data_IF_624497300523
#
_entry.id   IF_624497300523
#
_cell.length_a   1.000
_cell.length_b   1.000
_cell.length_c   1.000
_cell.angle_alpha   90.00
_cell.angle_beta   90.00
_cell.angle_gamma   90.00
#
_symmetry.space_group_name_H-M   'P 1'
#
loop_
_entity.id
_entity.type
_entity.pdbx_description
1 polymer ?
#
# COMPACT_ATOMS: atom_id res chain seq x y z
N UNK A 1 3.74 2.79 17.40
CA UNK A 1 3.30 1.96 16.59
C UNK A 1 3.70 0.52 17.83
N UNK A 2 2.31 0.08 17.63
CA UNK A 2 2.45 -1.23 18.65
C UNK A 2 3.26 -2.80 17.54
N UNK A 3 3.70 -3.32 18.68
CA UNK A 3 3.98 -4.75 17.73
C UNK A 3 3.41 -5.46 16.98
N UNK A 4 1.93 -5.24 17.06
CA UNK A 4 0.60 -6.22 16.93
C UNK A 4 0.69 -5.22 15.55
N UNK A 5 0.40 -4.29 15.70
CA UNK A 5 0.52 -3.14 13.89
C UNK A 5 1.74 -3.44 13.20
N UNK A 6 3.36 -3.52 13.86
CA UNK A 6 3.92 -3.99 12.57
C UNK A 6 3.56 -5.02 12.03
N UNK A 7 3.59 -6.44 12.75
CA UNK A 7 2.79 -7.73 12.84
C UNK A 7 2.21 -7.21 11.45
N UNK A 8 1.17 -6.85 11.76
CA UNK A 8 -0.16 -6.45 10.84
C UNK A 8 0.70 -5.90 9.32
N UNK A 9 1.25 -4.93 9.69
CA UNK A 9 1.87 -4.31 8.56
C UNK A 9 2.47 -5.13 7.74
N UNK A 10 3.45 -6.01 8.31
CA UNK A 10 4.11 -6.89 7.53
C UNK A 10 3.62 -7.96 7.06
N UNK A 11 2.15 -8.13 7.39
CA UNK A 11 1.64 -9.47 7.00
C UNK A 11 0.83 -9.07 5.64
N UNK A 12 0.27 -7.66 5.55
CA UNK A 12 -0.14 -6.93 4.73
C UNK A 12 0.23 -6.53 3.59
N UNK A 13 1.78 -6.43 3.78
CA UNK A 13 2.89 -6.24 2.35
C UNK A 13 2.70 -7.06 2.09
N UNK A 14 2.92 -8.33 3.20
CA UNK A 14 3.68 -10.22 2.53
C UNK A 14 2.66 -10.77 1.68
N UNK A 15 1.00 -10.18 2.24
CA UNK A 15 -0.21 -10.75 1.56
C UNK A 15 -0.21 -10.09 0.24
N UNK A 16 0.39 -8.74 0.48
CA UNK A 16 0.08 -7.99 -1.24
C UNK A 16 0.77 -8.09 -1.96
N UNK A 17 2.19 -8.25 -2.05
CA UNK A 17 3.11 -9.14 -2.83
C UNK A 17 2.83 -10.27 -2.96
N UNK A 18 2.21 -11.45 -2.46
CA UNK A 18 1.97 -12.49 -3.07
C UNK A 18 0.99 -12.15 -3.62
N UNK A 19 -0.21 -11.15 -3.56
CA UNK A 19 -1.05 -10.74 -4.28
C UNK A 19 -0.72 -10.64 -5.74
N UNK A 20 0.23 -9.74 -5.42
CA UNK A 20 1.10 -9.22 -6.89
C UNK A 20 1.46 -9.82 -7.76
N UNK A 21 2.04 -10.81 -7.04
CA UNK A 21 2.38 -11.85 -7.90
C UNK A 21 1.74 -12.78 -8.48
N UNK A 22 0.83 -13.47 -7.81
CA UNK A 22 -0.28 -14.50 -7.90
C UNK A 22 -0.65 -14.08 -8.90
N UNK A 23 -1.14 -12.19 -8.86
CA UNK A 23 -2.14 -11.93 -9.82
C UNK A 23 -1.14 -11.81 -10.98
N UNK A 24 -0.15 -11.62 -11.49
CA UNK A 24 0.85 -11.33 -12.31
C UNK A 24 0.90 -13.08 -13.07
N UNK A 25 1.17 -13.48 -12.18
CA UNK A 25 1.49 -15.17 -12.54
C UNK A 25 0.08 -15.87 -13.24
N UNK A 26 -1.13 -15.93 -13.07
CA UNK A 26 -2.83 -16.51 -12.87
C UNK A 26 -3.26 -15.17 -14.02
N UNK A 27 -2.37 -13.87 -14.44
CA UNK A 27 -3.45 -13.40 -15.21
C UNK A 27 -4.41 -12.13 -15.36
N UNK A 28 -4.67 -12.42 -14.24
CA UNK A 28 -5.58 -11.43 -13.04
C UNK A 28 -4.90 -10.17 -12.76
N UNK A 29 -4.84 -9.28 -13.89
CA UNK A 29 -4.96 -8.16 -14.64
C UNK A 29 -5.21 -7.23 -13.17
N UNK A 30 -6.32 -7.27 -13.02
CA UNK A 30 -7.38 -6.48 -11.80
C UNK A 30 -7.03 -6.34 -10.67
N UNK A 31 -6.13 -7.39 -9.99
CA UNK A 31 -5.49 -7.36 -8.43
C UNK A 31 -4.20 -6.92 -8.78
N UNK A 32 -3.99 -6.72 -9.88
CA UNK A 32 -2.48 -6.41 -9.97
C UNK A 32 -2.54 -4.61 -10.44
N UNK A 33 -4.34 -4.33 -10.90
CA UNK A 33 -4.59 -3.19 -10.98
C UNK A 33 -4.46 -2.01 -9.88
N UNK A 34 -5.72 -2.79 -8.92
CA UNK A 34 -6.01 -2.61 -7.86
C UNK A 34 -4.91 -2.51 -6.73
N UNK A 35 -3.81 -2.90 -6.59
CA UNK A 35 -2.89 -2.93 -6.05
C UNK A 35 -1.72 -1.55 -6.17
N UNK A 36 -1.56 -1.41 -7.59
CA UNK A 36 -1.18 -0.17 -8.10
C UNK A 36 -1.65 1.16 -8.00
N UNK A 37 -3.35 0.91 -7.84
CA UNK A 37 -4.14 1.90 -7.42
C UNK A 37 -4.38 2.31 -6.30
N UNK A 38 -3.91 1.31 -5.26
CA UNK A 38 -4.49 1.42 -3.30
C UNK A 38 -2.48 1.55 -3.42
N UNK A 39 -1.34 1.75 -4.17
CA UNK A 39 0.05 2.41 -4.03
C UNK A 39 -0.02 3.77 -3.97
N UNK A 40 -0.71 3.96 -5.15
CA UNK A 40 -0.66 5.51 -5.40
C UNK A 40 -1.17 6.29 -4.55
N UNK A 41 -2.60 5.32 -4.17
CA UNK A 41 -3.67 6.54 -3.47
C UNK A 41 -2.88 6.44 -2.16
N UNK A 42 -2.06 5.55 -1.49
CA UNK A 42 -1.20 6.00 -0.45
C UNK A 42 -0.40 7.18 -0.26
N UNK A 43 0.71 7.07 -1.75
CA UNK A 43 1.52 7.70 -1.27
C UNK A 43 1.03 8.99 -1.94
N UNK A 44 -0.13 9.13 -2.45
CA UNK A 44 -1.01 11.23 -2.70
C UNK A 44 -1.31 11.50 -1.20
N UNK A 45 -1.68 10.33 -0.41
CA UNK A 45 -2.06 10.66 0.68
C UNK A 45 -1.20 10.79 1.92
N UNK A 46 -0.26 9.96 2.12
CA UNK A 46 1.35 10.80 2.12
C UNK A 46 1.90 11.69 2.22
N UNK A 47 1.91 12.37 0.56
CA UNK A 47 2.24 13.26 0.39
C UNK A 47 1.38 14.55 0.41
N UNK A 48 0.38 14.24 0.70
CA UNK A 48 -0.77 15.66 1.04
C UNK A 48 -1.00 15.45 2.57
N UNK A 49 -0.71 14.87 3.62
CA UNK A 49 -0.20 14.63 4.70
C UNK A 49 0.97 15.42 4.87
N UNK A 50 2.46 15.03 4.60
CA UNK A 50 3.55 16.05 4.51
C UNK A 50 3.24 17.43 4.11
N UNK A 51 2.73 17.61 3.13
CA UNK A 51 2.19 19.00 2.44
C UNK A 51 1.40 20.09 3.08
N UNK A 52 -0.06 19.13 3.96
CA UNK A 52 -0.32 20.07 5.24
C UNK A 52 0.31 20.56 6.64
N UNK A 53 1.37 19.19 7.22
CA UNK A 53 2.44 19.55 8.17
C UNK A 53 2.90 20.48 7.81
N UNK A 54 3.79 20.72 6.46
CA UNK A 54 4.51 21.79 6.54
C UNK A 54 4.02 23.10 5.98
N UNK A 55 2.69 23.17 5.75
CA UNK A 55 2.09 24.77 5.60
C UNK A 55 1.43 24.80 6.61
N UNK A 56 1.13 23.82 8.06
CA UNK A 56 0.71 24.03 9.45
C UNK A 56 2.26 25.07 10.25
N UNK A 57 2.97 24.91 9.66
CA UNK A 57 4.13 25.83 10.51
C UNK A 57 4.45 27.07 10.04
#
# INVERSE_FOLDING_TARGET
MSASEKAKAVAEQAGGKVKKEAGRAVGNESAAAEGAAKESKGDLRGAKEKAKDAFKH
#
